data_IF_912127530826
#
_entry.id   IF_912127530826
#
_cell.length_a   1.000
_cell.length_b   1.000
_cell.length_c   1.000
_cell.angle_alpha   90.00
_cell.angle_beta   90.00
_cell.angle_gamma   90.00
#
_symmetry.space_group_name_H-M   'P 1'
#
loop_
_entity.id
_entity.type
_entity.pdbx_description
1 polymer ?
#
# COMPACT_ATOMS: atom_id res chain seq x y z
N UNK A 1 -17.82 25.36 -2.53
CA UNK A 1 -17.06 25.00 -1.85
C UNK A 1 -15.82 24.50 -2.27
N UNK A 2 -14.26 25.16 -2.33
CA UNK A 2 -13.14 24.93 -2.40
C UNK A 2 -13.19 23.80 -1.49
N UNK A 3 -12.56 22.80 -2.34
CA UNK A 3 -12.15 21.91 -2.32
C UNK A 3 -10.60 21.64 -1.32
N UNK A 4 -10.59 20.18 0.02
CA UNK A 4 -9.30 20.13 0.29
C UNK A 4 -8.67 19.71 -1.07
N UNK A 5 -7.96 20.43 -2.32
CA UNK A 5 -7.09 20.00 -3.17
C UNK A 5 -6.15 20.27 -2.49
N UNK A 6 -5.17 19.47 -2.56
CA UNK A 6 -3.75 19.50 -1.91
C UNK A 6 -3.16 20.64 -0.83
N UNK A 7 -3.19 19.56 0.43
CA UNK A 7 -2.29 20.47 1.25
C UNK A 7 -1.20 21.06 0.69
N UNK A 8 -0.90 22.19 -0.11
CA UNK A 8 -0.30 22.76 -1.14
C UNK A 8 1.52 22.64 -0.64
N UNK A 9 2.51 22.85 -1.67
CA UNK A 9 3.45 22.96 -1.56
C UNK A 9 4.04 23.71 -0.12
N UNK A 10 3.21 25.12 0.37
CA UNK A 10 3.60 26.15 1.04
C UNK A 10 3.20 25.60 2.78
N UNK A 11 3.37 24.14 3.01
CA UNK A 11 3.97 23.83 4.51
C UNK A 11 5.81 23.30 4.14
N UNK A 12 6.04 24.53 3.42
CA UNK A 12 8.09 25.01 3.47
C UNK A 12 7.84 25.44 4.85
N UNK A 13 7.50 24.99 6.18
CA UNK A 13 8.16 25.08 7.20
C UNK A 13 9.94 24.71 6.92
N UNK A 14 10.91 25.15 7.21
CA UNK A 14 11.89 25.44 7.26
C UNK A 14 12.23 24.10 7.68
N UNK A 15 13.28 23.24 7.45
CA UNK A 15 14.07 22.31 7.63
C UNK A 15 13.91 21.84 9.56
N UNK A 16 12.94 21.58 9.99
CA UNK A 16 12.62 21.50 11.32
C UNK A 16 13.34 19.94 11.20
N UNK A 17 13.97 20.52 12.73
CA UNK A 17 15.05 19.58 13.05
C UNK A 17 14.64 17.77 12.33
N UNK A 18 14.94 17.47 11.73
CA UNK A 18 15.29 16.06 11.71
C UNK A 18 15.83 15.42 13.27
N UNK A 19 15.10 14.67 13.77
CA UNK A 19 15.62 14.23 14.83
C UNK A 19 16.57 13.43 14.89
N UNK A 20 17.49 13.36 16.27
CA UNK A 20 19.01 13.12 15.91
C UNK A 20 18.92 11.92 14.91
N UNK A 21 19.98 12.22 13.67
CA UNK A 21 20.25 11.26 12.53
C UNK A 21 20.68 9.57 13.13
N UNK A 22 20.64 9.06 14.54
CA UNK A 22 20.74 8.02 14.67
C UNK A 22 19.26 7.42 14.94
N UNK A 23 17.56 8.53 15.29
CA UNK A 23 16.66 7.82 15.75
C UNK A 23 15.87 6.95 14.92
N UNK A 24 15.69 7.40 14.00
CA UNK A 24 15.10 6.54 13.15
C UNK A 24 15.82 5.26 12.11
N UNK A 25 16.94 5.54 11.98
CA UNK A 25 17.83 4.42 12.30
C UNK A 25 17.55 2.95 13.25
N UNK A 26 17.62 3.50 14.21
CA UNK A 26 17.10 2.98 15.56
C UNK A 26 15.92 2.19 15.57
N UNK A 27 14.92 2.86 15.01
CA UNK A 27 13.54 2.40 15.41
C UNK A 27 12.92 1.58 13.74
N UNK A 28 13.97 1.60 12.94
CA UNK A 28 14.12 1.17 11.90
C UNK A 28 14.41 -0.56 12.37
N UNK A 29 16.04 -0.37 13.13
CA UNK A 29 16.53 -1.82 13.15
C UNK A 29 15.84 -2.23 14.45
N UNK A 30 14.72 -1.52 15.32
CA UNK A 30 14.12 -2.02 16.36
C UNK A 30 12.34 -3.01 15.57
N UNK A 31 12.29 -2.47 14.29
CA UNK A 31 11.06 -2.95 13.65
C UNK A 31 11.78 -4.40 13.47
N UNK A 32 12.93 -4.71 13.20
CA UNK A 32 13.24 -5.76 12.40
C UNK A 32 13.18 -7.15 13.50
N UNK A 33 12.97 -6.60 15.16
CA UNK A 33 12.93 -7.88 16.45
C UNK A 33 11.49 -7.88 16.18
N UNK A 34 10.54 -6.73 15.90
CA UNK A 34 9.26 -7.48 16.38
C UNK A 34 8.60 -8.57 15.02
N UNK A 35 8.43 -9.02 15.97
CA UNK A 35 7.92 -10.84 15.75
C UNK A 35 6.21 -10.87 15.17
N UNK A 36 5.67 -9.51 14.74
CA UNK A 36 4.51 -9.07 14.13
C UNK A 36 4.24 -9.46 12.90
N UNK A 37 3.84 -10.49 12.45
CA UNK A 37 3.28 -10.84 10.93
C UNK A 37 3.47 -9.46 10.01
N UNK A 38 2.59 -7.76 11.08
CA UNK A 38 1.69 -6.92 10.00
C UNK A 38 3.05 -5.60 10.27
N UNK A 39 4.13 -5.91 10.89
CA UNK A 39 5.37 -4.71 11.17
C UNK A 39 5.88 -4.90 10.13
N UNK A 40 6.00 -3.55 9.38
CA UNK A 40 6.93 -3.28 8.26
C UNK A 40 8.04 -3.77 8.29
N UNK A 41 8.67 -4.35 7.02
CA UNK A 41 10.35 -4.80 6.96
C UNK A 41 10.99 -3.84 6.43
N UNK A 42 11.97 -3.27 7.23
CA UNK A 42 13.04 -2.36 6.98
C UNK A 42 14.05 -2.83 5.65
N UNK A 43 14.18 -2.16 4.12
CA UNK A 43 14.48 -2.67 3.43
C UNK A 43 15.42 -1.34 2.95
N UNK A 44 16.93 -1.23 3.02
CA UNK A 44 18.10 -0.18 3.20
C UNK A 44 17.97 0.31 1.45
N UNK A 45 18.01 -0.80 0.66
CA UNK A 45 18.23 -0.40 -0.99
C UNK A 45 17.59 -1.71 -2.06
N UNK A 46 17.73 -1.86 -2.97
CA UNK A 46 17.44 -2.65 -3.61
C UNK A 46 17.76 -3.97 -3.85
N UNK A 47 18.79 -3.66 -3.41
CA UNK A 47 19.26 -5.35 -3.14
C UNK A 47 19.61 -5.89 -2.13
N UNK A 48 17.96 -5.39 -1.15
CA UNK A 48 17.63 -6.38 -0.01
C UNK A 48 18.13 -6.01 1.60
N UNK A 49 18.37 -6.97 2.28
CA UNK A 49 17.91 -8.34 2.46
C UNK A 49 16.35 -8.28 1.89
N UNK A 50 15.33 -8.95 1.25
CA UNK A 50 14.42 -9.17 1.14
C UNK A 50 13.66 -10.50 1.67
N UNK A 51 14.54 -11.85 2.25
CA UNK A 51 13.77 -12.87 3.18
C UNK A 51 12.74 -12.64 3.69
N UNK A 52 12.82 -11.79 4.34
CA UNK A 52 11.40 -11.35 5.33
C UNK A 52 10.57 -11.12 4.82
N UNK A 53 10.45 -10.52 3.83
CA UNK A 53 9.44 -9.95 2.91
C UNK A 53 9.10 -11.21 2.00
N UNK A 54 9.89 -11.97 1.14
CA UNK A 54 9.50 -13.58 0.73
C UNK A 54 8.71 -14.05 1.50
N UNK A 55 9.67 -14.28 2.96
CA UNK A 55 8.74 -15.14 3.98
C UNK A 55 7.01 -14.60 4.31
N UNK A 56 6.80 -13.60 4.40
CA UNK A 56 5.88 -12.31 4.92
C UNK A 56 4.53 -13.22 3.66
N UNK A 57 5.39 -12.68 2.14
CA UNK A 57 4.17 -13.21 1.11
C UNK A 57 3.84 -14.58 1.41
N UNK A 58 4.97 -15.39 1.68
CA UNK A 58 4.59 -16.51 1.56
C UNK A 58 3.56 -17.40 2.82
N UNK A 59 3.87 -16.62 3.91
CA UNK A 59 3.35 -17.16 4.91
C UNK A 59 2.12 -16.79 4.75
N UNK A 60 1.73 -15.60 5.00
CA UNK A 60 0.54 -14.25 4.49
C UNK A 60 -0.72 -13.82 3.50
N UNK A 61 0.31 -13.94 3.00
CA UNK A 61 -0.03 -13.85 1.15
C UNK A 61 0.38 -11.75 0.81
N UNK A 62 0.91 -11.71 1.86
CA UNK A 62 0.81 -10.26 2.65
C UNK A 62 2.31 -9.41 2.75
N UNK A 63 3.25 -8.27 2.44
CA UNK A 63 4.21 -7.68 3.32
C UNK A 63 4.29 -6.48 3.05
N UNK A 64 4.83 -5.97 3.96
CA UNK A 64 4.79 -4.08 3.90
C UNK A 64 6.07 -3.73 4.46
N UNK A 65 6.88 -3.07 3.36
CA UNK A 65 7.85 -2.53 3.01
C UNK A 65 8.17 -0.72 3.60
N UNK A 66 9.60 -0.90 4.22
CA UNK A 66 9.39 0.56 4.86
C UNK A 66 10.95 0.80 4.29
N UNK A 67 11.33 2.16 4.08
CA UNK A 67 12.44 2.67 3.55
C UNK A 67 12.77 4.08 4.06
N UNK A 68 14.17 4.65 3.82
CA UNK A 68 14.40 6.15 3.64
C UNK A 68 14.16 6.43 2.09
N UNK A 69 13.90 7.45 2.22
CA UNK A 69 14.21 7.77 0.21
C UNK A 69 15.60 7.67 -0.02
N UNK A 70 16.44 8.61 1.01
CA UNK A 70 17.58 9.02 0.43
C UNK A 70 18.48 8.03 0.11
N UNK A 71 18.27 6.38 0.71
CA UNK A 71 18.87 5.48 0.74
C UNK A 71 18.87 4.72 -0.38
N UNK A 72 17.50 4.87 -1.22
CA UNK A 72 17.42 4.49 -2.72
C UNK A 72 17.62 5.42 -3.11
N UNK A 73 18.12 6.68 -3.12
CA UNK A 73 18.31 7.72 -4.01
C UNK A 73 19.09 7.07 -5.36
N UNK A 74 20.39 6.85 -4.80
CA UNK A 74 21.82 6.68 -5.47
C UNK A 74 21.50 5.27 -6.88
N UNK A 75 20.79 4.44 -6.33
CA UNK A 75 20.23 3.44 -7.26
C UNK A 75 19.20 4.05 -8.21
N UNK A 76 18.46 4.51 -7.10
CA UNK A 76 17.31 5.03 -8.20
C UNK A 76 17.92 6.32 -9.47
N UNK A 77 18.71 7.05 -9.22
CA UNK A 77 18.69 8.25 -10.22
C UNK A 77 20.28 7.61 -11.09
N UNK A 78 21.11 6.57 -10.55
CA UNK A 78 21.81 6.18 -11.46
C UNK A 78 21.43 4.61 -12.34
N UNK A 79 20.25 4.39 -12.07
CA UNK A 79 19.79 3.28 -13.45
C UNK A 79 19.30 3.74 -14.19
N UNK A 80 19.79 3.64 -15.33
CA UNK A 80 19.69 4.05 -17.09
C UNK A 80 18.02 3.45 -17.30
N UNK A 81 17.29 2.76 -16.40
CA UNK A 81 16.07 2.28 -16.77
C UNK A 81 15.07 3.18 -16.10
N UNK A 82 15.74 4.34 -15.15
CA UNK A 82 14.62 5.01 -14.23
C UNK A 82 13.55 5.64 -15.42
N UNK A 83 14.01 6.20 -16.81
CA UNK A 83 12.77 6.69 -17.54
C UNK A 83 11.73 5.64 -17.58
N UNK A 84 12.21 4.67 -18.40
CA UNK A 84 11.00 3.67 -18.64
C UNK A 84 10.28 2.99 -17.79
N UNK A 85 11.53 2.63 -15.67
CA UNK A 85 10.75 2.12 -15.05
C UNK A 85 9.41 3.09 -14.17
N UNK A 86 9.80 4.33 -14.75
CA UNK A 86 8.65 5.89 -14.48
C UNK A 86 7.52 5.44 -15.48
N UNK A 87 7.57 5.40 -16.36
CA UNK A 87 6.79 4.93 -17.26
C UNK A 87 5.96 6.44 -17.77
N UNK A 88 4.41 5.94 -17.42
CA UNK A 88 2.90 7.00 -17.28
C UNK A 88 3.65 8.31 -16.14
N UNK A 89 4.85 7.44 -15.15
CA UNK A 89 4.48 8.83 -14.35
C UNK A 89 5.41 9.75 -14.87
N UNK A 90 6.43 9.63 -15.82
CA UNK A 90 7.42 10.39 -16.32
C UNK A 90 6.98 11.68 -16.85
N UNK A 91 6.05 11.95 -17.31
CA UNK A 91 5.20 13.71 -17.55
C UNK A 91 4.91 14.35 -15.81
N UNK A 92 4.73 13.43 -15.26
CA UNK A 92 4.49 13.73 -13.30
C UNK A 92 5.91 14.32 -12.90
N UNK A 93 6.38 13.26 -13.25
CA UNK A 93 8.45 13.32 -12.24
C UNK A 93 8.69 14.71 -13.16
N UNK A 94 8.47 15.34 -13.95
CA UNK A 94 9.63 16.46 -14.73
C UNK A 94 8.18 17.70 -14.48
N UNK A 95 6.92 17.32 -14.02
CA UNK A 95 5.95 18.44 -13.70
C UNK A 95 6.56 18.85 -12.30
N UNK A 96 6.57 18.00 -11.54
CA UNK A 96 7.41 18.34 -10.17
C UNK A 96 8.26 19.53 -9.70
N UNK A 97 8.03 20.55 -9.22
CA UNK A 97 8.76 21.92 -9.60
C UNK A 97 9.68 21.79 -8.78
N UNK A 98 9.44 20.76 -7.36
CA UNK A 98 10.66 21.23 -6.36
C UNK A 98 11.99 19.68 -6.85
N UNK A 99 12.62 20.23 -6.67
CA UNK A 99 13.48 18.91 -6.88
C UNK A 99 13.19 17.65 -5.88
N UNK A 100 13.50 18.03 -4.41
CA UNK A 100 13.60 17.17 -3.67
C UNK A 100 12.60 16.12 -3.54
N UNK A 101 11.29 17.05 -3.96
CA UNK A 101 9.73 16.21 -4.61
C UNK A 101 9.74 15.46 -5.17
N UNK A 102 10.80 15.92 -6.67
CA UNK A 102 10.82 15.34 -7.64
C UNK A 102 11.59 13.60 -7.55
N UNK A 103 12.85 14.15 -6.96
CA UNK A 103 13.70 12.46 -6.29
C UNK A 103 12.77 11.91 -5.25
N UNK A 104 11.91 12.10 -4.33
CA UNK A 104 10.80 11.97 -3.49
C UNK A 104 10.24 10.78 -4.35
N UNK A 105 9.52 11.66 -5.36
CA UNK A 105 8.65 10.56 -6.29
C UNK A 105 8.95 9.62 -7.05
N UNK A 106 10.40 9.91 -7.83
CA UNK A 106 11.17 8.84 -8.43
C UNK A 106 11.17 7.85 -7.29
N UNK A 107 11.91 7.90 -6.55
CA UNK A 107 12.22 6.59 -5.91
C UNK A 107 11.17 6.23 -4.99
N UNK A 108 10.14 6.88 -4.44
CA UNK A 108 9.01 5.98 -4.24
C UNK A 108 8.14 5.14 -4.94
N UNK A 109 8.26 5.31 -5.98
CA UNK A 109 7.59 4.45 -7.55
C UNK A 109 9.22 3.41 -7.73
N UNK A 110 10.60 3.70 -8.08
CA UNK A 110 11.40 2.71 -7.76
C UNK A 110 11.05 1.66 -7.10
N UNK A 111 11.24 2.24 -5.50
CA UNK A 111 10.33 1.14 -4.08
C UNK A 111 9.72 0.43 -4.48
N UNK A 112 8.55 0.72 -4.74
CA UNK A 112 7.34 0.26 -4.83
C UNK A 112 7.27 -0.73 -5.93
N UNK A 113 7.52 -0.22 -7.43
CA UNK A 113 8.28 -1.12 -8.54
C UNK A 113 8.82 -3.01 -7.97
N UNK A 114 10.03 -2.65 -6.97
CA UNK A 114 10.84 -3.51 -6.57
C UNK A 114 10.26 -4.49 -6.03
N UNK A 115 9.43 -3.86 -4.83
CA UNK A 115 8.72 -4.67 -3.57
C UNK A 115 7.75 -5.41 -4.56
N UNK A 116 6.96 -5.23 -6.03
CA UNK A 116 6.13 -5.77 -6.74
C UNK A 116 6.48 -6.66 -7.00
N UNK A 117 8.09 -6.49 -7.84
CA UNK A 117 8.15 -7.25 -8.56
C UNK A 117 8.88 -8.58 -7.97
N UNK A 118 9.20 -8.54 -6.80
CA UNK A 118 9.29 -9.51 -5.87
C UNK A 118 8.40 -10.16 -5.49
N UNK A 119 7.40 -9.67 -5.38
CA UNK A 119 5.96 -10.35 -4.84
C UNK A 119 5.74 -10.95 -6.01
N UNK A 120 6.09 -11.08 -7.31
CA UNK A 120 5.50 -11.70 -8.69
C UNK A 120 6.57 -12.09 -9.00
N UNK A 121 7.66 -12.18 -8.51
CA UNK A 121 8.39 -13.38 -9.23
C UNK A 121 9.60 -12.42 -10.37
N UNK A 122 9.06 -11.40 -11.29
CA UNK A 122 9.44 -10.63 -12.53
C UNK A 122 10.16 -9.27 -12.14
N UNK A 123 10.97 -8.84 -13.34
CA UNK A 123 11.70 -7.80 -13.03
C UNK A 123 10.92 -6.77 -13.02
N UNK A 124 11.37 -5.80 -12.54
CA UNK A 124 11.01 -4.10 -11.58
C UNK A 124 10.40 -3.60 -13.29
N UNK A 125 11.33 -3.39 -14.00
CA UNK A 125 11.23 -2.69 -15.09
C UNK A 125 10.62 -3.57 -16.14
N UNK A 126 9.70 -4.44 -16.15
CA UNK A 126 8.48 -5.10 -16.79
C UNK A 126 7.05 -4.93 -15.85
N UNK A 127 7.19 -4.08 -15.65
CA UNK A 127 6.00 -3.70 -14.22
C UNK A 127 5.65 -2.15 -14.99
N UNK A 128 4.30 -2.50 -15.44
CA UNK A 128 3.96 -0.74 -15.65
C UNK A 128 2.86 -0.59 -14.68
N UNK A 129 2.78 0.85 -14.06
CA UNK A 129 1.69 1.49 -12.90
C UNK A 129 0.58 2.29 -13.83
N UNK A 130 -0.46 1.83 -13.26
CA UNK A 130 -1.56 2.80 -13.74
C UNK A 130 -2.06 3.11 -12.37
N UNK A 131 -3.18 4.18 -12.55
CA UNK A 131 -3.77 4.47 -11.30
C UNK A 131 -5.89 4.65 -11.48
N UNK A 132 -6.08 4.36 -10.70
CA UNK A 132 -7.76 3.71 -10.88
C UNK A 132 -8.07 5.83 -10.66
N UNK A 133 -9.72 5.85 -10.79
CA UNK A 133 -10.02 7.04 -10.32
C UNK A 133 -10.10 7.42 -8.73
N UNK A 134 -8.96 8.01 -8.06
CA UNK A 134 -8.76 8.21 -6.54
C UNK A 134 -7.26 8.41 -6.56
N UNK A 135 -6.85 8.22 -7.62
CA UNK A 135 -5.16 8.09 -6.84
C UNK A 135 -4.44 6.92 -6.97
N UNK A 136 -5.65 5.42 -6.36
CA UNK A 136 -4.84 4.36 -5.74
C UNK A 136 -3.86 3.74 -7.43
N UNK A 137 -2.81 3.58 -6.97
CA UNK A 137 -1.54 2.52 -8.00
C UNK A 137 -2.37 1.10 -8.35
N UNK A 138 -1.77 0.86 -9.49
CA UNK A 138 -2.21 -0.41 -9.61
C UNK A 138 -1.11 -0.97 -10.58
N UNK A 139 -1.28 -2.33 -10.81
CA UNK A 139 -0.46 -2.89 -12.01
C UNK A 139 -1.20 -3.30 -13.00
N UNK A 140 -0.84 -2.85 -14.01
CA UNK A 140 -1.27 -3.16 -15.42
C UNK A 140 -0.51 -4.19 -16.17
N UNK A 141 -1.59 -5.06 -16.62
CA UNK A 141 -1.69 -6.62 -17.70
C UNK A 141 -1.36 -7.51 -16.61
N UNK A 142 -1.62 -7.28 -15.43
CA UNK A 142 -1.51 -8.58 -13.99
C UNK A 142 -2.37 -8.71 -13.58
N UNK A 143 -3.67 -8.77 -14.05
CA UNK A 143 -5.41 -9.05 -14.01
C UNK A 143 -6.02 -8.97 -12.20
N UNK A 144 -4.92 -8.09 -11.76
CA UNK A 144 -5.68 -7.85 -10.13
C UNK A 144 -4.61 -9.15 -9.42
N UNK A 145 -3.69 -9.68 -9.51
CA UNK A 145 -3.08 -10.62 -8.88
C UNK A 145 -2.23 -10.02 -7.99
N UNK A 146 -1.67 -8.68 -7.84
CA UNK A 146 -0.93 -8.35 -6.63
C UNK A 146 -1.39 -6.89 -6.55
N UNK A 147 -2.10 -6.62 -5.12
CA UNK A 147 -2.84 -5.83 -4.42
C UNK A 147 -1.60 -4.66 -4.09
N UNK A 148 -1.50 -3.29 -4.39
CA UNK A 148 -0.45 -2.41 -3.94
C UNK A 148 -0.81 -1.00 -3.08
N UNK A 149 -0.30 -1.08 -1.99
CA UNK A 149 -0.34 0.88 -1.81
C UNK A 149 0.53 1.04 -1.19
N UNK A 150 0.81 2.93 -1.13
CA UNK A 150 2.05 3.26 -1.13
C UNK A 150 1.28 4.43 0.09
N UNK A 151 2.53 5.05 0.85
CA UNK A 151 2.50 6.11 1.14
C UNK A 151 4.00 7.00 1.19
N UNK A 152 4.55 8.18 1.72
CA UNK A 152 5.34 8.36 2.14
C UNK A 152 5.35 10.14 2.84
N UNK A 153 6.05 10.12 3.82
CA UNK A 153 6.15 11.04 4.55
C UNK A 153 7.26 11.30 4.86
N UNK A 154 7.90 13.25 4.89
CA UNK A 154 9.34 13.38 4.90
C UNK A 154 10.09 12.33 4.42
N UNK A 155 11.09 11.34 5.32
CA UNK A 155 12.01 10.43 4.71
C UNK A 155 11.56 8.94 4.62
N UNK A 156 10.34 8.78 4.90
CA UNK A 156 9.69 7.53 5.32
C UNK A 156 9.21 6.91 3.58
N UNK A 157 9.27 5.98 2.74
CA UNK A 157 8.52 5.75 2.41
C UNK A 157 8.28 4.16 2.68
N UNK A 158 6.44 3.99 2.76
CA UNK A 158 5.97 2.59 3.22
C UNK A 158 5.34 1.80 1.73
N UNK A 159 5.51 0.79 1.18
CA UNK A 159 4.88 -0.18 0.31
C UNK A 159 3.87 -1.32 1.18
N UNK A 160 2.81 -1.29 0.30
CA UNK A 160 2.00 -2.15 0.93
C UNK A 160 1.61 -3.59 -0.40
N UNK A 161 1.82 -4.53 -0.06
CA UNK A 161 1.75 -5.84 -1.34
C UNK A 161 0.80 -6.52 -0.67
N UNK A 162 -0.22 -6.71 -1.19
CA UNK A 162 -1.23 -8.11 -1.10
C UNK A 162 -1.42 -9.19 -2.33
N UNK A 163 -1.25 -10.71 -2.19
CA UNK A 163 -1.83 -11.59 -2.98
C UNK A 163 -3.20 -11.94 -2.54
N UNK A 164 -3.68 -11.72 -1.40
CA UNK A 164 -4.64 -11.97 -1.33
C UNK A 164 -6.05 -10.86 -0.75
N UNK A 165 -6.07 -10.06 -1.20
CA UNK A 165 -7.20 -9.19 -1.17
C UNK A 165 -6.78 -7.46 -0.87
N UNK A 166 -7.12 -6.45 -0.81
CA UNK A 166 -7.08 -4.79 -0.59
C UNK A 166 -6.30 -4.72 0.25
N UNK A 167 -5.15 -4.12 0.48
CA UNK A 167 -3.74 -3.50 1.53
C UNK A 167 -4.26 -2.28 1.18
N UNK A 168 -4.31 -1.10 2.33
CA UNK A 168 -3.97 0.01 2.78
C UNK A 168 -2.41 0.35 3.38
N UNK A 169 -1.76 1.49 3.19
CA UNK A 169 -0.92 1.83 4.27
C UNK A 169 -0.77 3.21 4.43
N UNK A 170 -0.06 3.61 4.98
CA UNK A 170 -0.35 5.11 5.54
C UNK A 170 0.74 5.19 6.64
N UNK A 171 1.12 6.37 6.72
CA UNK A 171 2.06 7.19 7.50
C UNK A 171 2.35 8.70 8.22
N UNK A 172 2.67 8.87 9.38
CA UNK A 172 2.27 10.26 9.57
C UNK A 172 3.82 10.51 10.51
N UNK A 173 4.03 11.68 10.65
CA UNK A 173 5.11 12.22 11.76
C UNK A 173 4.14 12.00 12.93
N UNK A 174 4.84 11.60 13.88
CA UNK A 174 4.26 11.35 15.44
C UNK A 174 4.61 12.76 15.75
N UNK A 175 5.07 13.52 15.72
CA UNK A 175 5.06 15.12 15.98
C UNK A 175 4.28 15.72 14.99
N UNK A 176 3.37 15.47 14.39
CA UNK A 176 2.37 16.20 13.35
C UNK A 176 1.28 17.24 13.98
N UNK A 177 1.55 18.20 13.96
CA UNK A 177 0.63 19.22 14.54
C UNK A 177 -0.79 19.43 14.11
N UNK A 178 -1.59 18.50 14.58
CA UNK A 178 -2.76 18.49 14.77
C UNK A 178 -3.60 18.81 15.55
N UNK A 179 -4.75 19.45 14.97
CA UNK A 179 -5.83 20.10 16.00
C UNK A 179 -6.68 19.25 16.16
N UNK A 180 -7.35 18.56 17.70
CA UNK A 180 -8.52 18.01 17.41
C UNK A 180 -9.79 18.86 17.28
N UNK A 181 -9.98 20.01 17.70
CA UNK A 181 -11.18 20.76 17.56
C UNK A 181 -11.30 21.10 16.04
N UNK A 182 -10.33 21.85 15.00
CA UNK A 182 -10.21 21.81 13.86
C UNK A 182 -10.55 19.69 12.80
N UNK A 183 -9.93 19.21 13.69
CA UNK A 183 -10.34 18.09 12.92
C UNK A 183 -11.44 17.09 13.31
N UNK A 184 -11.56 17.39 14.36
CA UNK A 184 -13.01 16.45 14.99
C UNK A 184 -14.17 15.69 14.11
N UNK A 185 -15.04 16.78 13.70
CA UNK A 185 -15.93 16.93 13.15
C UNK A 185 -15.52 15.87 11.16
N UNK A 186 -14.12 16.31 10.80
CA UNK A 186 -14.26 15.36 10.05
C UNK A 186 -13.48 14.05 9.57
N UNK A 187 -12.85 13.96 10.90
CA UNK A 187 -12.44 12.58 11.16
C UNK A 187 -12.75 11.80 12.04
N UNK A 188 -13.79 12.05 13.41
CA UNK A 188 -14.53 11.16 13.83
C UNK A 188 -15.89 11.17 13.97
N UNK A 189 -16.14 9.46 14.03
CA UNK A 189 -17.25 9.50 14.53
C UNK A 189 -18.06 10.00 16.00
N UNK A 190 -19.31 10.58 16.06
CA UNK A 190 -19.56 11.24 17.40
C UNK A 190 -18.91 9.93 18.48
N UNK A 191 -19.15 8.75 18.64
CA UNK A 191 -18.62 7.98 19.62
C UNK A 191 -17.05 8.37 19.48
N UNK A 192 -16.40 7.94 18.55
CA UNK A 192 -14.91 8.49 18.71
C UNK A 192 -14.41 9.90 19.20
N UNK A 193 -15.19 11.04 18.49
CA UNK A 193 -15.29 12.49 19.24
C UNK A 193 -15.42 12.30 20.40
N UNK A 194 -16.06 11.98 21.41
CA UNK A 194 -16.59 11.79 22.57
C UNK A 194 -15.41 10.78 23.36
N UNK A 195 -15.18 9.58 23.11
CA UNK A 195 -14.17 9.29 23.60
C UNK A 195 -12.63 9.98 23.86
N UNK A 196 -12.50 10.42 22.37
CA UNK A 196 -11.29 11.25 22.16
C UNK A 196 -11.21 12.88 23.12
N UNK A 197 -12.38 13.09 23.39
CA UNK A 197 -12.50 14.55 23.83
C UNK A 197 -12.55 14.32 25.43
N UNK A 198 -12.57 12.84 25.91
CA UNK A 198 -12.57 12.96 27.39
C UNK A 198 -10.74 12.57 27.96
N UNK A 199 -10.01 12.49 27.35
CA UNK A 199 -8.94 12.44 27.06
C UNK A 199 -7.71 13.77 27.31
N UNK A 200 -6.80 13.55 27.98
CA UNK A 200 -5.92 14.80 28.68
C UNK A 200 -5.38 15.04 27.15
N UNK A 201 -5.14 16.44 26.86
CA UNK A 201 -4.14 16.94 25.28
C UNK A 201 -3.08 16.27 24.42
N UNK A 202 -2.48 15.60 25.63
CA UNK A 202 -1.14 15.26 24.81
C UNK A 202 -1.43 13.51 24.02
N UNK A 203 -2.54 12.75 25.11
CA UNK A 203 -3.04 11.68 24.65
C UNK A 203 -4.09 11.88 23.65
N UNK A 204 -4.67 12.82 23.66
CA UNK A 204 -5.61 12.89 22.54
C UNK A 204 -5.38 13.28 21.19
N UNK A 205 -4.43 14.32 20.99
CA UNK A 205 -3.58 14.46 19.76
C UNK A 205 -2.93 12.98 19.41
N UNK A 206 -2.49 11.90 20.02
CA UNK A 206 -1.77 10.98 19.61
C UNK A 206 -2.87 9.77 19.36
N UNK A 207 -3.71 10.05 20.12
CA UNK A 207 -4.88 8.98 19.59
C UNK A 207 -5.41 9.88 18.46
N UNK A 208 -5.59 10.61 18.19
CA UNK A 208 -6.47 11.44 16.56
C UNK A 208 -5.40 11.17 16.08
N UNK A 209 -4.36 11.15 15.64
CA UNK A 209 -3.28 11.15 14.77
C UNK A 209 -3.21 9.71 14.21
N UNK A 210 -3.28 8.42 15.04
CA UNK A 210 -3.20 7.24 15.21
C UNK A 210 -4.67 6.78 14.15
N UNK A 211 -5.81 7.61 14.76
CA UNK A 211 -7.15 7.25 14.38
C UNK A 211 -7.03 7.85 12.65
N UNK A 212 -6.63 9.07 12.21
CA UNK A 212 -5.95 9.49 11.33
C UNK A 212 -5.64 8.73 10.26
N UNK A 213 -4.15 7.97 10.81
CA UNK A 213 -3.65 6.98 9.76
C UNK A 213 -4.14 5.72 10.03
N UNK A 214 -4.96 5.49 10.86
CA UNK A 214 -5.69 3.80 10.27
C UNK A 214 -6.70 4.13 9.43
N UNK A 215 -7.50 5.21 9.18
CA UNK A 215 -8.69 5.74 7.90
C UNK A 215 -8.59 6.36 6.99
N UNK A 216 -7.12 6.89 6.96
CA UNK A 216 -6.26 6.84 5.22
C UNK A 216 -5.82 5.49 5.11
N UNK A 217 -5.21 4.56 5.50
CA UNK A 217 -5.19 2.88 5.36
C UNK A 217 -5.92 2.25 4.67
N UNK A 218 -7.38 2.36 5.84
CA UNK A 218 -8.53 1.90 5.02
C UNK A 218 -9.26 2.44 3.80
N UNK A 219 -8.82 3.69 3.65
CA UNK A 219 -9.64 4.43 2.49
C UNK A 219 -8.73 4.03 1.18
N UNK A 220 -7.44 3.87 1.04
CA UNK A 220 -6.25 3.59 0.38
C UNK A 220 -6.92 2.21 -0.12
N UNK A 221 -7.33 1.12 1.12
CA UNK A 221 -7.30 0.01 0.67
C UNK A 221 -8.64 -0.12 -0.12
N UNK A 222 -9.53 0.47 0.33
CA UNK A 222 -11.03 0.71 -0.60
C UNK A 222 -10.78 1.23 -2.13
N UNK A 223 -9.99 1.67 -2.48
CA UNK A 223 -9.88 2.23 -3.73
C UNK A 223 -10.46 3.81 -3.61
N UNK A 224 -10.76 4.54 -2.54
CA UNK A 224 -11.88 5.12 -2.89
C UNK A 224 -11.48 6.72 -2.82
N UNK A 225 -10.19 6.42 -2.48
CA UNK A 225 -9.47 8.14 -1.56
C UNK A 225 -10.23 8.72 -1.08
N UNK A 226 -10.22 10.38 -1.19
CA UNK A 226 -11.33 11.14 0.00
C UNK A 226 -12.27 11.33 -0.60
N UNK A 227 -12.91 10.55 -1.26
CA UNK A 227 -14.48 10.22 -1.99
C UNK A 227 -15.15 9.79 -0.51
N UNK A 228 -14.30 9.10 0.50
CA UNK A 228 -15.44 8.55 1.76
C UNK A 228 -15.14 9.35 2.98
N UNK A 229 -15.96 9.78 3.40
CA UNK A 229 -16.05 10.68 4.59
C UNK A 229 -15.63 10.04 5.69
N UNK A 230 -14.31 10.31 6.20
CA UNK A 230 -13.91 9.88 7.63
C UNK A 230 -14.83 9.19 8.54
N UNK A 231 -15.98 10.92 9.26
CA UNK A 231 -16.75 10.49 10.08
C UNK A 231 -17.67 9.65 9.89
N UNK A 232 -17.89 9.05 8.62
CA UNK A 232 -18.78 8.15 8.25
C UNK A 232 -18.89 6.16 8.87
N UNK A 233 -17.58 6.57 9.27
CA UNK A 233 -17.24 5.09 9.70
C UNK A 233 -16.22 5.10 11.04
N UNK A 234 -15.98 4.35 11.72
CA UNK A 234 -15.34 4.09 12.87
C UNK A 234 -14.49 2.76 13.40
N UNK A 235 -14.10 2.82 14.40
CA UNK A 235 -13.07 1.81 14.75
C UNK A 235 -13.31 1.75 16.29
N UNK A 236 -13.31 0.46 16.56
CA UNK A 236 -13.75 -0.16 17.93
C UNK A 236 -12.63 -1.26 18.37
N UNK A 237 -12.69 -1.76 19.60
CA UNK A 237 -12.03 -3.13 19.57
C UNK A 237 -12.65 -3.55 19.99
N UNK A 238 -12.54 -4.91 19.60
CA UNK A 238 -13.46 -6.51 19.83
C UNK A 238 -12.81 -6.89 21.14
N UNK A 239 -13.60 -8.15 21.85
CA UNK A 239 -13.28 -8.83 23.11
C UNK A 239 -12.22 -9.09 22.90
N UNK A 240 -11.44 -8.96 22.00
CA UNK A 240 -9.97 -9.99 21.91
C UNK A 240 -9.11 -9.01 21.95
N UNK A 241 -9.54 -7.35 21.80
CA UNK A 241 -8.70 -6.31 21.79
C UNK A 241 -8.08 -6.08 20.40
N UNK A 242 -8.56 -6.76 19.41
CA UNK A 242 -7.83 -6.57 17.97
C UNK A 242 -9.08 -4.98 17.28
N UNK A 243 -8.69 -4.02 16.63
CA UNK A 243 -9.54 -3.14 16.04
C UNK A 243 -10.06 -3.59 14.72
N UNK A 244 -11.63 -3.55 14.90
CA UNK A 244 -12.79 -3.43 13.69
C UNK A 244 -13.19 -2.66 13.85
N UNK A 245 -14.09 -2.76 12.18
CA UNK A 245 -14.88 -1.24 11.67
C UNK A 245 -16.09 -1.70 12.88
N UNK A 246 -16.30 -0.26 12.56
CA UNK A 246 -17.38 0.23 13.59
C UNK A 246 -18.71 1.12 13.32
N UNK A 247 -19.60 1.53 14.01
CA UNK A 247 -20.14 2.90 13.51
C UNK A 247 -20.32 3.17 11.61
N UNK A 248 -20.75 1.87 11.31
CA UNK A 248 -20.78 1.73 9.72
C UNK A 248 -22.47 2.17 9.86
N UNK A 249 -22.53 3.39 8.42
CA UNK A 249 -24.05 3.31 8.00
C UNK A 249 -24.94 2.18 6.75
N UNK A 250 -25.94 1.81 7.85
CA UNK A 250 -26.77 1.24 7.47
C UNK A 250 -26.65 -0.15 8.42
N UNK A 251 -25.48 -0.55 8.92
CA UNK A 251 -25.34 -1.90 9.81
C UNK A 251 -23.99 -2.35 8.69
N UNK A 252 -23.06 -3.54 9.51
CA UNK A 252 -22.38 -3.63 8.46
C UNK A 252 -22.71 -4.45 7.83
N UNK A 253 -22.30 -4.17 5.97
CA UNK A 253 -22.33 -5.43 4.76
C UNK A 253 -21.62 -6.62 5.06
N UNK A 254 -22.06 -7.36 4.56
CA UNK A 254 -21.08 -8.95 4.13
C UNK A 254 -19.58 -8.44 3.40
N UNK A 255 -19.56 -7.44 3.24
CA UNK A 255 -18.48 -6.08 2.58
C UNK A 255 -17.74 -6.19 3.61
N UNK A 256 -17.90 -6.15 4.92
CA UNK A 256 -17.20 -5.43 5.61
C UNK A 256 -16.31 -6.35 7.17
N UNK A 257 -16.58 -7.76 6.80
CA UNK A 257 -16.01 -8.78 7.39
C UNK A 257 -14.50 -9.20 6.66
N UNK A 258 -13.72 -9.59 7.67
CA UNK A 258 -12.20 -10.07 7.18
C UNK A 258 -11.26 -9.05 6.78
N UNK A 259 -11.28 -7.90 7.36
CA UNK A 259 -10.56 -6.81 7.68
C UNK A 259 -9.23 -7.06 8.97
N UNK A 260 -8.20 -7.00 8.98
CA UNK A 260 -7.27 -6.60 9.82
C UNK A 260 -6.70 -5.39 9.62
N UNK A 261 -6.49 -4.32 11.02
CA UNK A 261 -6.29 -3.32 10.85
C UNK A 261 -5.32 -3.06 12.45
N UNK A 262 -4.18 -2.57 11.73
CA UNK A 262 -2.82 -2.46 12.43
C UNK A 262 -2.36 -1.24 12.64
N UNK A 263 -1.50 -0.56 14.08
CA UNK A 263 -0.90 0.64 13.49
C UNK A 263 0.15 0.39 14.75
N UNK A 264 0.98 0.74 13.95
CA UNK A 264 3.00 0.68 14.70
C UNK A 264 3.45 1.80 15.18
N UNK A 265 3.74 1.95 15.76
CA UNK A 265 4.97 3.46 16.44
C UNK A 265 6.21 2.80 15.27
N UNK A 266 6.40 3.67 14.79
CA UNK A 266 8.11 2.85 14.48
C UNK A 266 9.03 4.43 15.01
N UNK A 267 9.77 3.54 16.34
CA UNK A 267 9.89 4.58 17.26
C UNK A 267 9.72 5.80 17.61
N UNK A 268 9.69 7.27 18.15
CA UNK A 268 9.19 8.47 18.45
C UNK A 268 8.82 8.91 17.19
N UNK A 269 9.28 8.81 15.89
CA UNK A 269 9.16 9.27 14.73
C UNK A 269 7.74 9.22 13.56
N UNK A 270 7.33 8.44 13.87
CA UNK A 270 6.07 8.02 12.62
C UNK A 270 5.12 7.02 13.24
N UNK A 271 4.44 6.89 13.12
CA UNK A 271 2.97 6.54 13.19
C UNK A 271 2.91 5.20 11.82
N UNK A 272 2.75 4.10 11.77
CA UNK A 272 2.64 3.38 10.61
C UNK A 272 0.82 2.87 10.89
N UNK A 273 0.04 3.27 10.16
CA UNK A 273 -1.09 1.90 9.88
C UNK A 273 -1.32 0.94 8.44
N UNK A 274 -1.46 -0.19 8.60
CA UNK A 274 -2.10 -1.30 7.91
C UNK A 274 -3.55 -1.32 8.11
N UNK A 275 -3.82 -1.47 6.93
CA UNK A 275 -5.55 -2.02 6.51
C UNK A 275 -5.62 -3.13 5.30
N UNK A 276 -5.55 -4.23 5.69
CA UNK A 276 -5.76 -5.27 4.93
C UNK A 276 -6.91 -6.10 4.75
N UNK A 277 -7.43 -6.78 3.89
CA UNK A 277 -8.50 -8.07 3.74
C UNK A 277 -8.05 -8.94 3.29
N UNK A 278 -8.51 -10.70 3.52
CA UNK A 278 -8.51 -11.39 3.16
C UNK A 278 -9.35 -11.52 2.59
N UNK A 279 -9.38 -11.58 1.18
CA UNK A 279 -10.46 -12.25 0.33
C UNK A 279 -10.54 -13.67 -0.05
N UNK A 280 -12.10 -14.57 0.17
CA UNK A 280 -11.77 -15.95 -0.15
C UNK A 280 -10.87 -16.27 -1.01
N UNK A 281 -10.43 -17.45 -1.60
CA UNK A 281 -9.93 -17.34 -2.77
C UNK A 281 -10.95 -17.96 -3.70
N UNK A 282 -10.19 -17.79 -5.12
CA UNK A 282 -11.83 -17.57 -6.10
C UNK A 282 -12.16 -19.44 -5.82
N UNK A 283 -13.49 -19.64 -6.21
CA UNK A 283 -13.63 -20.40 -6.68
C UNK A 283 -13.02 -21.08 -7.62
N UNK A 284 -12.69 -22.47 -7.84
CA UNK A 284 -12.01 -22.73 -9.28
C UNK A 284 -13.06 -23.06 -10.02
N UNK A 285 -12.87 -22.12 -11.08
CA UNK A 285 -13.65 -22.41 -12.35
C UNK A 285 -13.50 -23.13 -13.19
N UNK A 286 -15.09 -23.89 -13.75
CA UNK A 286 -14.95 -25.11 -13.94
C UNK A 286 -14.28 -24.78 -15.30
N UNK A 287 -13.11 -25.88 -15.90
CA UNK A 287 -12.63 -25.17 -17.10
C UNK A 287 -13.46 -25.12 -17.86
N UNK A 288 -13.26 -24.35 -18.98
CA UNK A 288 -14.48 -24.31 -20.25
C UNK A 288 -13.85 -25.43 -20.67
N UNK A 289 -14.28 -26.19 -21.07
CA UNK A 289 -13.86 -27.65 -22.40
C UNK A 289 -13.64 -27.01 -23.26
N UNK A 290 -12.19 -27.46 -23.63
CA UNK A 290 -11.21 -26.98 -24.78
C UNK A 290 -11.87 -26.96 -26.09
N UNK A 291 -12.12 -26.19 -26.82
CA UNK A 291 -12.56 -26.64 -28.31
C UNK A 291 -11.59 -27.47 -28.51
N UNK A 292 -12.75 -28.78 -28.87
CA UNK A 292 -12.24 -30.19 -29.67
C UNK A 292 -11.23 -30.14 -31.19
N UNK A 293 -9.87 -29.59 -30.99
CA UNK A 293 -9.30 -29.92 -32.16
C UNK A 293 -10.09 -30.46 -33.24
N UNK A 294 -10.37 -29.85 -34.38
CA UNK A 294 -10.72 -30.55 -35.50
C UNK A 294 -10.31 -31.84 -36.25
N UNK A 295 -10.67 -32.89 -35.71
CA UNK A 295 -9.82 -34.40 -36.71
C UNK A 295 -9.75 -33.88 -37.60
N UNK A 296 -8.20 -34.03 -38.19
CA UNK A 296 -7.77 -34.05 -39.17
C UNK A 296 -8.41 -35.07 -40.01
N UNK A 297 -8.64 -35.01 -41.31
CA UNK A 297 -9.38 -35.56 -42.32
C UNK A 297 -8.32 -36.92 -42.47
N UNK A 298 -9.15 -37.69 -42.07
CA UNK A 298 -7.97 -39.23 -43.11
C UNK A 298 -8.15 -39.29 -44.62
N UNK A 299 -6.62 -39.37 -44.42
CA UNK A 299 -6.05 -39.23 -45.91
C UNK A 299 -7.00 -40.75 -46.73
N UNK A 300 -7.52 -40.45 -48.00
CA UNK A 300 -7.86 -41.63 -48.69
C UNK A 300 -7.04 -42.57 -48.99
N UNK A 301 -7.24 -43.90 -48.68
CA UNK A 301 -6.43 -45.15 -49.15
C UNK A 301 -6.07 -45.50 -50.31
N UNK A 302 -5.13 -45.35 -50.73
CA UNK A 302 -4.92 -45.68 -52.40
C UNK A 302 -5.11 -46.75 -53.02
N UNK A 303 -5.76 -47.34 -54.09
CA UNK A 303 -6.29 -48.18 -54.46
C UNK A 303 -5.13 -49.43 -54.82
N UNK A 304 -5.34 -50.66 -54.45
CA UNK A 304 -4.34 -51.77 -54.59
C UNK A 304 -4.22 -52.13 -55.81
N UNK A 305 -3.15 -52.25 -56.82
CA UNK A 305 -2.89 -52.54 -58.10
C UNK A 305 -3.37 -54.00 -58.45
N UNK A 306 -4.03 -54.63 -59.42
CA UNK A 306 -4.33 -55.74 -59.65
C UNK A 306 -3.06 -56.79 -59.82
N UNK A 307 -3.14 -58.02 -59.69
CA UNK A 307 -1.53 -58.72 -59.41
C UNK A 307 -2.56 -58.99 -61.28
N UNK A 308 -0.91 -59.04 -62.19
CA UNK A 308 -1.41 -60.18 -63.54
C UNK A 308 -0.81 -61.53 -62.93
N UNK A 309 -1.32 -62.04 -63.70
CA UNK A 309 -1.02 -63.42 -64.30
C UNK A 309 0.50 -64.10 -64.36
#
# INVERSE_FOLDING_TARGET
MPGLRDAGPDAHRALGAAGPPGALGEALAALATLDALDAPVYIPGPDGPWDAVEERLDTTGQAVVCTRWGQWLTSALLDPELRPLLGQDWPRYRQTPVASGRLRFAVSRFVMKHTAALALGVNAGSLDLGYQLGGRPVLRGLGGELEVSLAHTDELILVGVSRTGPIGVDAEPADRDISFELLRDQVCTPREGEELAALPEDERRARLLRLWTLKEAYTKALGHGLRRRFCAFGFARDGEGRVVLADLPGGGDAGDEGWDFVTHPLGECYVVSVAHRTLPAPSPQPRSPEPGLPRSPRSPRSPRSPRRP
#
